data_IF_792478751979
#
_entry.id   IF_792478751979
#
_cell.length_a   1.000
_cell.length_b   1.000
_cell.length_c   1.000
_cell.angle_alpha   90.00
_cell.angle_beta   90.00
_cell.angle_gamma   90.00
#
_symmetry.space_group_name_H-M   'P 1'
#
loop_
_entity.id
_entity.type
_entity.pdbx_description
1 polymer ?
#
# COMPACT_ATOMS: atom_id res chain seq x y z
N UNK A 1 10.36 3.28 -8.46
CA UNK A 1 10.02 4.19 -7.04
C UNK A 1 11.12 4.63 -6.59
N UNK A 2 11.41 5.98 -6.53
CA UNK A 2 12.45 6.76 -6.32
C UNK A 2 12.00 7.16 -4.29
N UNK A 3 10.76 7.09 -4.05
CA UNK A 3 11.23 7.10 -2.52
C UNK A 3 11.25 5.58 -1.81
N UNK A 4 12.28 5.66 -0.92
CA UNK A 4 12.72 4.45 -0.28
C UNK A 4 12.89 4.35 1.27
N UNK A 5 12.32 5.28 1.70
CA UNK A 5 12.50 5.85 3.28
C UNK A 5 11.87 6.63 3.63
N UNK A 6 11.08 6.84 4.90
CA UNK A 6 9.99 7.54 5.83
C UNK A 6 10.67 9.25 5.61
N UNK A 7 9.75 9.92 5.19
CA UNK A 7 10.01 11.53 4.84
C UNK A 7 9.63 12.38 6.17
N UNK A 8 8.34 11.38 6.97
CA UNK A 8 7.12 12.21 7.78
C UNK A 8 6.42 13.08 6.98
N UNK A 9 6.13 13.08 6.00
CA UNK A 9 5.37 13.87 4.90
C UNK A 9 4.00 12.55 3.91
N UNK A 10 3.02 12.44 4.58
CA UNK A 10 2.15 11.60 3.77
C UNK A 10 2.24 11.11 2.31
N UNK A 11 2.37 12.55 1.65
CA UNK A 11 2.39 13.02 0.38
C UNK A 11 3.44 11.92 -0.33
N UNK A 12 4.67 11.77 0.30
CA UNK A 12 5.72 11.22 -0.21
C UNK A 12 5.80 9.81 0.07
N UNK A 13 4.96 9.66 1.65
CA UNK A 13 5.14 7.88 2.82
C UNK A 13 4.44 7.12 1.73
N UNK A 14 3.33 7.70 1.71
CA UNK A 14 2.02 7.07 0.60
C UNK A 14 2.61 5.89 -0.54
N UNK A 15 3.50 6.67 -0.95
CA UNK A 15 3.95 6.07 -2.46
C UNK A 15 5.67 5.36 -2.31
N UNK A 16 5.81 4.97 -1.39
CA UNK A 16 7.41 4.57 -1.19
C UNK A 16 7.14 3.04 -1.81
N UNK A 17 7.98 2.59 -2.52
CA UNK A 17 8.26 1.35 -3.03
C UNK A 17 8.13 0.19 -2.11
N UNK A 18 6.96 -1.06 -2.33
CA UNK A 18 6.82 -1.91 -1.54
C UNK A 18 5.87 -1.58 -0.13
N UNK A 19 5.35 -0.57 0.16
CA UNK A 19 4.33 -0.18 1.08
C UNK A 19 3.11 -0.06 0.19
N UNK A 20 1.86 -0.13 1.24
CA UNK A 20 0.79 -0.21 0.62
C UNK A 20 0.27 0.90 1.63
N UNK A 21 -0.98 1.61 1.68
CA UNK A 21 -1.76 2.09 2.93
C UNK A 21 -2.67 1.74 3.02
N UNK A 22 -3.50 2.25 3.90
CA UNK A 22 -5.27 1.75 4.21
C UNK A 22 -5.41 3.09 4.72
N UNK A 23 -6.43 3.36 4.87
CA UNK A 23 -7.32 4.72 5.19
C UNK A 23 -8.95 4.34 6.01
N UNK A 24 -8.67 4.78 7.23
CA UNK A 24 -10.00 4.79 7.58
C UNK A 24 -10.49 6.23 7.87
N UNK A 25 -11.91 6.27 7.92
CA UNK A 25 -12.55 7.49 7.82
C UNK A 25 -13.08 7.24 6.55
N UNK A 26 -13.40 8.70 5.89
CA UNK A 26 -13.98 9.27 4.79
C UNK A 26 -13.83 8.94 3.33
N UNK A 27 -14.70 7.87 2.58
CA UNK A 27 -14.47 7.75 1.33
C UNK A 27 -14.32 8.54 0.35
N UNK A 28 -13.74 8.58 -0.60
CA UNK A 28 -13.51 9.39 -1.93
C UNK A 28 -15.43 9.03 -2.98
N UNK A 29 -15.82 10.69 -3.45
CA UNK A 29 -17.07 10.23 -4.46
C UNK A 29 -16.66 9.10 -5.17
N UNK A 30 -15.25 8.80 -5.90
CA UNK A 30 -14.84 8.40 -7.22
C UNK A 30 -15.07 6.79 -6.73
N UNK A 31 -14.54 6.13 -5.51
CA UNK A 31 -14.51 4.92 -4.82
C UNK A 31 -15.17 4.82 -3.65
N UNK A 32 -16.72 5.21 -3.67
CA UNK A 32 -17.43 5.32 -2.65
C UNK A 32 -18.16 3.55 -2.04
N UNK A 33 -17.85 3.80 -0.31
CA UNK A 33 -18.20 2.16 -0.01
C UNK A 33 -19.40 2.71 0.98
N UNK A 34 -19.69 3.88 0.90
CA UNK A 34 -20.63 4.74 1.81
C UNK A 34 -20.00 5.08 3.41
N UNK A 35 -18.82 5.27 3.44
CA UNK A 35 -18.35 5.60 4.75
C UNK A 35 -18.24 6.81 4.67
N UNK A 36 -18.82 7.92 5.43
CA UNK A 36 -19.02 9.42 6.10
C UNK A 36 -18.29 9.41 7.31
N UNK A 37 -17.26 10.64 7.10
CA UNK A 37 -16.39 11.06 8.21
C UNK A 37 -15.99 12.38 8.27
N UNK A 38 -15.56 12.79 9.15
CA UNK A 38 -15.07 14.24 9.45
C UNK A 38 -13.42 13.83 9.26
N UNK A 39 -12.96 12.77 9.28
CA UNK A 39 -11.20 12.40 8.85
C UNK A 39 -11.66 11.25 7.88
N UNK A 40 -10.39 11.44 7.12
CA UNK A 40 -9.41 11.10 6.30
C UNK A 40 -8.04 10.82 6.59
N UNK A 41 -7.62 9.55 6.69
CA UNK A 41 -6.06 9.63 7.77
C UNK A 41 -5.68 7.96 6.96
N UNK A 42 -4.49 8.56 5.69
CA UNK A 42 -3.37 7.37 5.30
C UNK A 42 -2.43 7.01 6.46
N UNK A 43 -2.93 5.71 6.44
CA UNK A 43 -2.03 5.08 7.35
C UNK A 43 -0.86 3.97 6.36
N UNK A 44 0.43 4.06 6.61
CA UNK A 44 1.53 3.48 5.73
C UNK A 44 2.32 2.45 6.35
N UNK A 45 1.91 1.19 5.77
CA UNK A 45 2.94 0.29 6.28
C UNK A 45 3.77 -0.41 4.76
N UNK A 46 5.00 -0.12 5.28
CA UNK A 46 5.89 -0.37 4.56
C UNK A 46 6.43 -2.46 4.87
N UNK A 47 6.50 -3.15 3.73
CA UNK A 47 6.21 -4.33 3.47
C UNK A 47 8.02 -5.06 3.41
N UNK A 48 8.43 -4.33 2.99
CA UNK A 48 9.72 -4.84 2.62
C UNK A 48 10.20 -5.50 3.54
N UNK A 49 11.49 -6.26 3.37
CA UNK A 49 12.20 -7.28 4.72
C UNK A 49 12.83 -6.39 5.53
N UNK A 50 13.36 -5.23 4.68
CA UNK A 50 14.29 -4.28 6.21
C UNK A 50 13.03 -3.48 6.90
N UNK A 51 12.00 -3.90 6.76
CA UNK A 51 10.81 -2.79 7.50
C UNK A 51 9.49 -4.30 8.61
N UNK A 52 10.35 -5.39 8.36
CA UNK A 52 9.98 -6.85 8.76
C UNK A 52 9.15 -7.95 7.58
N UNK A 53 8.74 -7.02 6.42
CA UNK A 53 8.37 -7.79 5.61
C UNK A 53 6.59 -8.27 5.93
N UNK A 54 5.87 -8.96 4.95
CA UNK A 54 4.28 -9.54 5.22
C UNK A 54 3.97 -9.86 3.95
N UNK A 55 2.63 -9.69 4.06
CA UNK A 55 1.79 -10.58 2.84
C UNK A 55 0.76 -9.75 3.20
N UNK A 56 -0.08 -9.47 1.17
CA UNK A 56 -1.50 -9.19 1.15
C UNK A 56 -2.03 -10.30 0.45
N UNK A 57 -2.98 -11.13 1.54
CA UNK A 57 -4.15 -12.32 0.71
C UNK A 57 -5.51 -11.79 0.34
N UNK A 58 -5.58 -11.98 -0.64
CA UNK A 58 -6.92 -11.92 -0.99
C UNK A 58 -7.93 -12.91 -1.56
N UNK A 59 -8.65 -13.32 -0.44
CA UNK A 59 -9.22 -15.09 -0.04
C UNK A 59 -8.11 -15.68 0.36
N UNK A 60 -7.87 -16.80 -0.95
CA UNK A 60 -6.87 -17.90 -0.55
C UNK A 60 -5.60 -17.31 -1.78
N UNK A 61 -5.63 -15.87 -2.16
CA UNK A 61 -4.68 -15.93 -3.01
C UNK A 61 -3.27 -14.98 -2.81
N UNK A 62 -2.20 -15.44 -2.74
CA UNK A 62 -1.09 -14.41 -2.25
C UNK A 62 -1.05 -13.71 -3.26
N UNK A 63 -1.27 -12.50 -3.39
CA UNK A 63 -1.37 -11.22 -3.82
C UNK A 63 0.24 -10.34 -4.00
N UNK A 64 0.61 -10.06 -3.12
CA UNK A 64 1.77 -9.38 -2.39
C UNK A 64 2.21 -9.95 -1.22
N UNK A 65 4.15 -10.03 -1.51
CA UNK A 65 4.75 -10.67 -0.58
C UNK A 65 6.27 -10.02 -0.21
N UNK A 66 6.81 -9.42 1.08
CA UNK A 66 7.37 -8.32 1.22
C UNK A 66 7.80 -7.44 0.15
N UNK A 67 6.67 -6.86 0.09
CA UNK A 67 6.43 -5.81 -1.05
C UNK A 67 6.73 -5.87 -2.10
N UNK A 68 6.59 -7.19 -3.01
CA UNK A 68 6.31 -7.29 -4.51
C UNK A 68 5.18 -8.50 -4.62
N UNK A 69 4.49 -8.09 -5.93
CA UNK A 69 3.48 -8.71 -6.46
C UNK A 69 4.02 -10.38 -6.78
N UNK A 70 3.41 -11.11 -6.41
CA UNK A 70 2.95 -12.75 -6.79
C UNK A 70 2.47 -13.18 -7.80
N UNK A 71 1.58 -12.95 -8.42
CA UNK A 71 1.13 -13.42 -9.40
C UNK A 71 1.77 -13.26 -10.72
N UNK A 72 1.53 -14.01 -11.91
CA UNK A 72 2.38 -13.59 -12.77
C UNK A 72 2.22 -12.54 -13.73
N UNK A 73 0.44 -12.48 -13.93
CA UNK A 73 0.29 -11.30 -14.60
C UNK A 73 0.58 -9.58 -13.70
N UNK A 74 0.72 -9.98 -12.52
CA UNK A 74 1.11 -8.39 -12.13
C UNK A 74 2.67 -8.36 -11.66
N UNK A 75 3.35 -9.38 -11.96
CA UNK A 75 4.41 -9.32 -11.83
C UNK A 75 5.28 -7.79 -12.57
N UNK A 76 4.51 -7.28 -13.36
CA UNK A 76 5.52 -6.40 -14.20
C UNK A 76 5.19 -4.42 -13.24
N UNK A 77 4.20 -4.81 -12.22
CA UNK A 77 4.02 -3.62 -11.22
C UNK A 77 5.19 -3.93 -9.96
N UNK A 78 5.76 -4.73 -10.35
CA UNK A 78 6.79 -5.11 -9.35
C UNK A 78 8.33 -3.82 -10.10
N UNK A 79 8.12 -3.32 -11.20
CA UNK A 79 9.02 -2.51 -12.24
C UNK A 79 8.98 -1.23 -11.58
N UNK A 80 10.82 -0.77 -10.87
CA UNK A 80 10.90 0.02 -10.29
C UNK A 80 11.16 0.21 -9.27
N UNK A 81 10.16 -1.08 -8.00
CA UNK A 81 10.09 -1.13 -6.82
C UNK A 81 11.10 -1.22 -5.91
#
# INVERSE_FOLDING_TARGET
NRIRHPMLDTLFDEKIGGSFHLTPGNAYGEADNGNRSSVHWDLVMIQTPEYGGGEIWFDDELIRKDGRFVPEDLQGLNEGL
#
